data_IF_576767698298
#
_entry.id   IF_576767698298
#
_cell.length_a   1.000
_cell.length_b   1.000
_cell.length_c   1.000
_cell.angle_alpha   90.00
_cell.angle_beta   90.00
_cell.angle_gamma   90.00
#
_symmetry.space_group_name_H-M   'P 1'
#
loop_
_entity.id
_entity.type
_entity.pdbx_description
1 polymer ?
#
# COMPACT_ATOMS: atom_id res chain seq x y z
N UNK A 1 58.44 4.12 15.13
CA UNK A 1 57.82 3.32 13.82
C UNK A 1 56.47 3.72 13.97
N UNK A 2 56.20 4.72 12.60
CA UNK A 2 54.56 5.19 12.22
C UNK A 2 54.38 4.24 10.95
N UNK A 3 53.15 3.50 11.33
CA UNK A 3 52.70 2.31 10.23
C UNK A 3 51.47 3.57 9.42
N UNK A 4 51.74 3.63 8.47
CA UNK A 4 50.89 4.73 7.27
C UNK A 4 50.08 3.34 6.92
N UNK A 5 48.56 3.25 7.39
CA UNK A 5 47.75 2.59 6.59
C UNK A 5 47.10 3.05 5.50
N UNK A 6 47.53 2.77 4.14
CA UNK A 6 47.14 3.03 2.78
C UNK A 6 46.15 2.40 2.40
N UNK A 7 45.23 4.05 2.09
CA UNK A 7 43.82 4.04 1.51
C UNK A 7 43.40 3.39 0.50
N UNK A 8 43.05 1.86 -0.12
CA UNK A 8 43.16 1.27 -1.02
C UNK A 8 42.29 2.01 -1.97
N UNK A 9 42.31 2.88 -2.50
CA UNK A 9 41.73 3.21 -4.00
C UNK A 9 41.02 2.00 -4.76
N UNK A 10 39.95 2.13 -4.14
CA UNK A 10 38.65 0.65 -5.43
C UNK A 10 38.60 1.40 -6.85
N UNK A 11 39.78 1.07 -7.82
CA UNK A 11 39.57 1.21 -9.00
C UNK A 11 38.36 0.62 -9.74
N UNK A 12 37.36 1.18 -9.88
CA UNK A 12 36.20 0.97 -10.43
C UNK A 12 35.88 1.02 -11.22
N UNK A 13 35.89 -0.06 -12.39
CA UNK A 13 36.06 0.06 -14.21
C UNK A 13 35.12 0.77 -14.82
N UNK A 14 35.67 1.69 -15.73
CA UNK A 14 34.16 2.31 -16.26
C UNK A 14 33.30 1.88 -17.01
N UNK A 15 33.25 0.36 -17.47
CA UNK A 15 32.09 -0.39 -17.74
C UNK A 15 31.18 -0.40 -16.49
N UNK A 16 31.98 -0.79 -15.54
CA UNK A 16 30.84 -1.23 -13.98
C UNK A 16 29.79 0.17 -14.03
N UNK A 17 30.52 1.21 -13.97
CA UNK A 17 29.65 2.45 -13.68
C UNK A 17 28.46 2.92 -14.83
N UNK A 18 28.52 2.24 -15.90
CA UNK A 18 27.83 2.60 -17.19
C UNK A 18 26.78 1.42 -16.93
N UNK A 19 26.66 0.35 -16.36
CA UNK A 19 26.22 -0.79 -16.41
C UNK A 19 25.24 -0.78 -15.23
N UNK A 20 26.11 -0.05 -13.94
CA UNK A 20 25.41 0.18 -12.83
C UNK A 20 24.45 1.48 -13.36
N UNK A 21 24.42 2.38 -14.05
CA UNK A 21 23.61 3.38 -14.20
C UNK A 21 22.99 3.00 -15.17
N UNK A 22 22.74 2.54 -16.57
CA UNK A 22 21.41 1.61 -16.95
C UNK A 22 20.64 0.93 -15.95
N UNK A 23 21.13 0.17 -15.46
CA UNK A 23 20.53 -0.70 -14.63
C UNK A 23 19.53 0.04 -13.39
N UNK A 24 20.22 1.24 -12.76
CA UNK A 24 19.30 1.89 -11.82
C UNK A 24 18.08 2.77 -13.11
N UNK A 25 18.84 3.28 -14.12
CA UNK A 25 17.93 4.20 -14.92
C UNK A 25 16.58 3.31 -15.29
N UNK A 26 16.97 1.77 -15.76
CA UNK A 26 15.75 0.37 -16.10
C UNK A 26 14.99 0.62 -14.56
N UNK A 27 15.62 0.41 -13.69
CA UNK A 27 14.51 0.34 -12.07
C UNK A 27 13.82 1.39 -12.21
N UNK A 28 14.49 2.79 -12.33
CA UNK A 28 13.34 3.94 -11.98
C UNK A 28 12.47 3.75 -13.04
N UNK A 29 12.53 3.58 -14.16
CA UNK A 29 11.84 3.57 -14.93
C UNK A 29 10.13 2.79 -15.09
N UNK A 30 10.77 1.57 -14.92
CA UNK A 30 10.08 0.33 -14.54
C UNK A 30 9.08 0.79 -12.90
N UNK A 31 9.97 1.70 -11.90
CA UNK A 31 9.41 1.58 -10.78
C UNK A 31 8.12 2.65 -11.08
N UNK A 32 8.26 3.86 -11.97
CA UNK A 32 7.68 4.75 -12.37
C UNK A 32 6.46 4.60 -12.97
N UNK A 33 7.05 3.66 -14.17
CA UNK A 33 5.39 3.21 -15.08
C UNK A 33 4.73 2.35 -14.12
N UNK A 34 4.64 1.79 -13.10
CA UNK A 34 4.29 0.74 -12.21
C UNK A 34 3.59 1.90 -10.94
N UNK A 35 4.36 2.97 -11.02
CA UNK A 35 3.27 3.95 -9.94
C UNK A 35 2.84 4.54 -10.77
N UNK A 36 2.64 5.14 -11.97
CA UNK A 36 1.54 5.97 -12.72
C UNK A 36 0.04 5.10 -13.08
N UNK A 37 0.42 3.65 -13.00
CA UNK A 37 -0.59 2.65 -13.19
C UNK A 37 -1.46 2.18 -12.27
N UNK A 38 -0.48 2.25 -11.06
CA UNK A 38 -1.29 2.28 -9.41
C UNK A 38 -2.36 3.46 -9.13
N UNK A 39 -1.17 4.52 -9.58
CA UNK A 39 -2.14 5.98 -9.28
C UNK A 39 -3.61 6.54 -10.02
N UNK A 40 -3.49 5.91 -11.32
CA UNK A 40 -4.22 5.93 -12.37
C UNK A 40 -5.64 5.64 -11.66
N UNK A 41 -6.37 4.76 -11.33
CA UNK A 41 -7.52 4.66 -10.36
C UNK A 41 -8.21 5.48 -9.35
N UNK A 42 -6.54 6.16 -8.60
CA UNK A 42 -6.53 6.74 -7.26
C UNK A 42 -6.78 8.12 -7.91
N UNK A 43 -6.55 8.69 -8.74
CA UNK A 43 -6.79 10.38 -9.39
C UNK A 43 -8.20 10.08 -9.93
N UNK A 44 -7.91 9.25 -10.45
CA UNK A 44 -10.21 8.64 -10.88
C UNK A 44 -11.15 8.89 -10.04
N UNK A 45 -10.69 8.09 -8.58
CA UNK A 45 -11.58 8.53 -7.61
C UNK A 45 -11.33 9.92 -7.10
N UNK A 46 -10.71 10.32 -7.07
CA UNK A 46 -10.37 11.63 -6.76
C UNK A 46 -11.31 12.70 -6.92
N UNK A 47 -10.79 12.56 -8.17
CA UNK A 47 -12.01 13.76 -9.39
C UNK A 47 -13.24 13.40 -9.70
N UNK A 48 -13.44 12.01 -9.67
CA UNK A 48 -14.74 11.43 -9.13
C UNK A 48 -15.66 12.05 -7.84
N UNK A 49 -15.19 12.20 -6.43
CA UNK A 49 -15.56 12.69 -5.45
C UNK A 49 -16.05 13.74 -5.83
N UNK A 50 -15.43 14.96 -6.40
CA UNK A 50 -15.63 16.24 -6.38
C UNK A 50 -16.72 16.80 -7.21
N UNK A 51 -16.68 15.69 -7.97
CA UNK A 51 -18.16 15.89 -9.31
C UNK A 51 -19.39 15.79 -8.20
N UNK A 52 -20.49 16.76 -8.27
CA UNK A 52 -22.24 16.33 -7.53
C UNK A 52 -22.56 15.70 -8.20
N UNK A 53 -22.18 15.70 -9.74
CA UNK A 53 -23.58 15.02 -10.64
C UNK A 53 -22.98 13.30 -10.87
N UNK A 54 -23.85 12.63 -9.94
CA UNK A 54 -23.86 11.15 -10.35
C UNK A 54 -23.64 10.62 -11.68
N UNK A 55 -24.49 11.15 -12.25
CA UNK A 55 -24.76 10.72 -14.03
C UNK A 55 -23.46 10.82 -15.05
N UNK A 56 -23.28 12.22 -14.29
CA UNK A 56 -22.18 12.71 -15.08
C UNK A 56 -20.68 11.98 -15.05
N UNK A 57 -20.43 10.98 -13.50
CA UNK A 57 -19.38 10.69 -13.13
C UNK A 57 -19.59 9.29 -14.03
N UNK A 58 -20.91 9.14 -14.36
CA UNK A 58 -21.16 7.42 -14.94
C UNK A 58 -20.93 7.66 -16.58
N UNK A 59 -20.84 8.88 -17.21
CA UNK A 59 -21.54 8.93 -18.44
C UNK A 59 -20.48 9.37 -19.29
N UNK A 60 -19.57 10.31 -18.47
CA UNK A 60 -17.82 10.27 -17.94
C UNK A 60 -16.71 9.43 -18.14
N UNK A 61 -17.06 8.10 -17.62
CA UNK A 61 -16.30 6.74 -17.23
C UNK A 61 -15.71 6.59 -18.79
N UNK A 62 -16.09 6.76 -19.73
CA UNK A 62 -15.94 5.96 -21.33
C UNK A 62 -14.67 7.13 -21.98
N UNK A 63 -14.55 8.10 -21.59
CA UNK A 63 -14.30 9.47 -22.14
C UNK A 63 -13.21 9.95 -20.82
N UNK A 64 -12.18 10.78 -22.13
CA UNK A 64 -10.52 11.49 -21.17
C UNK A 64 -11.17 12.32 -20.41
N UNK A 65 -12.38 12.85 -20.43
CA UNK A 65 -13.19 13.74 -19.28
C UNK A 65 -13.35 12.95 -17.77
N UNK A 66 -12.87 11.50 -17.69
CA UNK A 66 -13.37 10.79 -16.56
C UNK A 66 -11.86 11.77 -15.59
N UNK A 67 -10.48 12.21 -16.44
CA UNK A 67 -9.77 12.48 -15.16
C UNK A 67 -9.70 14.24 -15.24
N UNK A 68 -10.84 14.70 -16.31
CA UNK A 68 -10.98 16.04 -15.42
C UNK A 68 -11.95 16.30 -15.05
N UNK A 69 -12.00 17.41 -13.77
CA UNK A 69 -13.29 18.08 -13.17
C UNK A 69 -14.12 19.09 -14.23
N UNK A 70 -14.96 18.71 -15.00
CA UNK A 70 -15.50 19.22 -16.25
C UNK A 70 -17.60 19.36 -15.09
N UNK A 71 -17.92 20.53 -15.32
CA UNK A 71 -18.75 20.73 -14.71
C UNK A 71 -19.53 20.91 -13.74
N UNK A 72 -20.51 20.45 -12.43
CA UNK A 72 -20.77 21.06 -11.13
C UNK A 72 -20.18 20.89 -10.43
N UNK A 73 -18.78 21.38 -9.90
CA UNK A 73 -17.81 20.92 -8.55
C UNK A 73 -18.32 21.12 -7.13
N UNK A 74 -18.08 20.40 -6.38
CA UNK A 74 -18.42 21.03 -4.91
C UNK A 74 -18.36 19.94 -4.10
N UNK A 75 -18.27 20.60 -2.84
CA UNK A 75 -18.02 19.71 -1.88
C UNK A 75 -19.85 18.79 -1.39
N UNK A 76 -20.43 19.38 -2.11
CA UNK A 76 -21.78 19.25 -1.94
C UNK A 76 -22.41 17.68 -1.59
N UNK A 77 -21.60 16.58 -2.49
CA UNK A 77 -21.08 15.01 -2.12
C UNK A 77 -20.80 14.81 -0.74
N UNK A 78 -19.45 15.48 -0.06
CA UNK A 78 -19.47 15.24 1.39
C UNK A 78 -20.29 15.20 1.99
N UNK A 79 -21.13 16.27 1.91
CA UNK A 79 -22.24 16.74 2.80
C UNK A 79 -23.11 16.40 2.72
N UNK A 80 -23.93 15.74 1.44
CA UNK A 80 -24.76 14.74 1.34
C UNK A 80 -24.43 13.30 1.70
N UNK A 81 -23.40 13.12 2.11
CA UNK A 81 -22.73 11.64 2.71
C UNK A 81 -22.88 11.76 4.04
N UNK A 82 -23.00 12.52 4.79
CA UNK A 82 -23.29 12.58 6.02
C UNK A 82 -24.49 13.08 6.26
N UNK A 83 -25.63 13.59 5.77
CA UNK A 83 -27.20 13.84 5.55
C UNK A 83 -27.47 12.46 5.20
N UNK A 84 -27.67 12.13 4.20
CA UNK A 84 -28.26 10.92 3.92
C UNK A 84 -27.77 9.41 4.46
N UNK A 85 -26.79 9.33 4.66
CA UNK A 85 -26.05 8.69 5.64
C UNK A 85 -25.62 8.49 6.84
N UNK A 86 -25.94 7.71 7.95
CA UNK A 86 -25.10 7.77 8.82
C UNK A 86 -23.91 7.36 9.05
N UNK A 87 -23.05 8.09 7.98
CA UNK A 87 -21.74 7.53 8.26
C UNK A 87 -20.78 7.65 9.33
N UNK A 88 -20.94 8.83 10.25
CA UNK A 88 -20.15 8.42 11.35
C UNK A 88 -20.58 7.14 12.18
N UNK A 89 -21.55 6.60 11.92
CA UNK A 89 -22.00 4.94 12.99
C UNK A 89 -21.43 4.08 12.44
N UNK A 90 -21.11 4.21 10.61
CA UNK A 90 -20.89 3.43 9.96
C UNK A 90 -18.90 3.95 10.08
N UNK A 91 -18.12 4.68 10.12
CA UNK A 91 -16.70 4.72 10.61
C UNK A 91 -16.73 4.66 12.24
N UNK A 92 -17.42 4.67 12.83
CA UNK A 92 -17.10 4.09 14.48
C UNK A 92 -17.23 2.69 14.10
N UNK A 93 -17.98 2.06 13.83
CA UNK A 93 -18.06 0.39 13.82
C UNK A 93 -17.01 0.30 13.29
N UNK A 94 -16.66 0.85 11.97
CA UNK A 94 -15.49 -0.10 10.97
C UNK A 94 -14.08 0.02 12.07
N UNK A 95 -13.89 1.36 12.54
CA UNK A 95 -12.70 1.39 13.57
C UNK A 95 -12.59 0.54 14.68
N UNK A 96 -14.22 0.41 15.44
CA UNK A 96 -14.40 -0.25 16.93
C UNK A 96 -13.92 -1.82 15.87
N UNK A 97 -14.45 -2.35 15.28
CA UNK A 97 -13.88 -3.83 14.44
C UNK A 97 -12.62 -3.87 14.52
N UNK A 98 -12.39 -3.32 13.13
CA UNK A 98 -10.73 -3.27 12.75
C UNK A 98 -10.18 -3.41 14.42
N UNK A 99 -10.09 -1.94 15.08
CA UNK A 99 -8.71 -2.14 16.41
C UNK A 99 -9.13 -3.33 16.86
N UNK A 100 -10.39 -3.53 17.60
CA UNK A 100 -10.39 -4.96 18.58
C UNK A 100 -10.00 -5.56 17.57
N UNK A 101 -10.30 -6.29 16.02
CA UNK A 101 -9.37 -7.80 15.52
C UNK A 101 -7.99 -7.28 15.79
N UNK A 102 -7.45 -6.03 15.20
CA UNK A 102 -5.89 -6.10 15.56
C UNK A 102 -5.56 -6.51 16.78
N UNK A 103 -6.17 -5.55 17.84
CA UNK A 103 -5.64 -5.66 19.36
C UNK A 103 -5.53 -7.36 19.54
N UNK A 104 -6.71 -8.11 19.36
CA UNK A 104 -6.46 -9.30 19.67
C UNK A 104 -6.41 -10.41 19.03
N UNK A 105 -6.24 -10.09 17.62
CA UNK A 105 -5.17 -10.93 16.85
C UNK A 105 -3.94 -10.72 16.84
N UNK A 106 -3.24 -9.63 17.50
CA UNK A 106 -2.19 -8.99 17.70
C UNK A 106 -1.92 -9.59 18.61
N UNK A 107 -2.11 -10.09 19.98
CA UNK A 107 -2.02 -10.46 21.72
C UNK A 107 -2.28 -12.20 21.26
N UNK A 108 -3.36 -12.57 20.88
CA UNK A 108 -3.29 -14.09 20.10
C UNK A 108 -2.02 -14.94 19.42
N UNK A 109 -2.13 -13.76 18.43
CA UNK A 109 -0.89 -14.41 17.66
C UNK A 109 0.04 -14.82 17.90
N UNK A 110 1.22 -13.69 18.63
CA UNK A 110 2.21 -13.01 19.27
C UNK A 110 2.38 -14.39 20.80
N UNK A 111 1.08 -14.67 21.30
CA UNK A 111 1.17 -15.52 22.12
C UNK A 111 1.60 -17.08 21.38
N UNK A 112 0.59 -17.31 20.34
CA UNK A 112 0.65 -18.66 19.64
C UNK A 112 2.27 -18.35 18.92
N UNK A 113 2.90 -17.74 18.41
CA UNK A 113 3.95 -17.59 17.73
C UNK A 113 5.14 -17.90 19.08
N UNK A 114 5.14 -16.80 20.01
CA UNK A 114 6.14 -17.11 21.28
C UNK A 114 6.11 -19.03 21.44
N UNK A 115 4.83 -19.64 21.81
CA UNK A 115 4.49 -20.82 22.14
C UNK A 115 5.45 -21.58 20.91
N UNK A 116 4.98 -21.51 19.78
CA UNK A 116 5.85 -22.77 18.87
C UNK A 116 6.98 -22.03 19.00
N UNK A 117 7.73 -21.11 18.74
CA UNK A 117 9.16 -20.77 18.63
C UNK A 117 9.72 -21.49 19.51
N UNK A 118 9.50 -21.35 21.33
CA UNK A 118 9.90 -21.55 22.59
C UNK A 118 9.36 -22.43 23.10
N UNK A 119 8.27 -22.83 22.95
CA UNK A 119 8.16 -24.27 23.95
C UNK A 119 8.36 -25.31 22.90
N UNK A 120 8.64 -26.53 23.94
CA UNK A 120 8.67 -28.05 23.09
C UNK A 120 7.41 -29.07 24.03
N UNK A 121 6.45 -29.12 23.21
CA UNK A 121 5.24 -29.81 23.62
C UNK A 121 4.86 -30.62 22.18
N UNK A 122 4.50 -31.77 22.78
CA UNK A 122 3.91 -33.06 21.54
C UNK A 122 2.80 -32.20 20.89
N UNK A 123 2.88 -32.27 19.85
CA UNK A 123 1.88 -31.44 18.67
C UNK A 123 2.54 -30.38 18.26
N UNK A 124 3.80 -30.14 18.46
CA UNK A 124 4.25 -28.83 18.03
C UNK A 124 4.34 -28.85 16.27
N UNK A 125 5.19 -29.83 16.16
CA UNK A 125 5.34 -30.40 14.04
C UNK A 125 3.96 -30.25 13.13
N UNK A 126 3.08 -30.90 13.94
CA UNK A 126 1.54 -30.88 13.37
C UNK A 126 0.96 -29.62 13.21
N UNK A 127 1.26 -28.63 14.20
CA UNK A 127 0.74 -27.29 13.71
C UNK A 127 1.55 -26.41 13.10
N UNK A 128 2.61 -26.93 13.24
CA UNK A 128 3.64 -25.99 12.22
C UNK A 128 3.40 -26.38 11.01
N UNK A 129 3.22 -27.62 10.52
CA UNK A 129 2.79 -28.32 8.95
C UNK A 129 1.57 -27.52 8.70
N UNK A 130 0.62 -27.47 9.29
CA UNK A 130 -0.77 -27.17 9.20
C UNK A 130 -0.74 -25.77 8.62
N UNK A 131 0.40 -25.11 9.33
CA UNK A 131 0.26 -23.65 9.56
C UNK A 131 0.99 -22.89 8.00
N UNK A 132 1.87 -23.86 7.71
CA UNK A 132 3.25 -23.60 6.85
C UNK A 132 2.13 -24.31 5.37
N UNK A 133 1.55 -25.17 5.54
CA UNK A 133 0.62 -25.95 4.43
C UNK A 133 -0.73 -24.84 3.87
N UNK A 134 -1.32 -24.06 4.42
CA UNK A 134 -2.23 -23.18 4.95
C UNK A 134 -1.80 -21.22 4.30
N UNK A 135 -0.31 -21.37 4.54
CA UNK A 135 0.04 -20.02 4.21
C UNK A 135 0.67 -20.11 2.61
#
# INVERSE_FOLDING_TARGET
MTTTTATAKTHHSPGYRLRKATNLAFKYLVLTVLAFFFLFPLIFMFVSSIKNNEMQVTQDMSSLYAFIPTGDIGIQNYVDVFERVEFGRLMFNSVLIVSTMVLLGLLINSMIAYALARLRFKGRELLLGTIIALI
#
